data_IF_687702782719
#
_entry.id   IF_687702782719
#
_cell.length_a   1.000
_cell.length_b   1.000
_cell.length_c   1.000
_cell.angle_alpha   90.00
_cell.angle_beta   90.00
_cell.angle_gamma   90.00
#
_symmetry.space_group_name_H-M   'P 1'
#
loop_
_entity.id
_entity.type
_entity.pdbx_description
1 polymer ?
#
# COMPACT_ATOMS: atom_id res chain seq x y z
N UNK A 1 82.09 -18.61 25.37
CA UNK A 1 81.37 -18.46 24.31
C UNK A 1 80.63 -18.81 24.20
N UNK A 2 79.30 -18.48 24.38
CA UNK A 2 78.33 -18.16 24.75
C UNK A 2 77.05 -17.78 23.83
N UNK A 3 76.40 -18.87 23.10
CA UNK A 3 74.97 -18.30 22.52
C UNK A 3 74.96 -17.28 21.55
N UNK A 4 75.46 -17.68 19.97
CA UNK A 4 75.23 -17.33 18.36
C UNK A 4 74.21 -17.52 17.94
N UNK A 5 73.67 -18.81 18.08
CA UNK A 5 72.83 -19.52 17.63
C UNK A 5 71.52 -19.83 18.00
N UNK A 6 71.55 -19.22 19.03
CA UNK A 6 70.30 -18.99 20.25
C UNK A 6 69.41 -17.67 19.63
N UNK A 7 70.14 -16.57 19.66
CA UNK A 7 69.84 -15.70 19.44
C UNK A 7 68.93 -15.19 17.97
N UNK A 8 69.53 -15.90 17.05
CA UNK A 8 68.85 -15.52 15.63
C UNK A 8 67.37 -17.08 15.92
N UNK A 9 67.24 -17.52 16.63
CA UNK A 9 66.01 -18.53 16.66
C UNK A 9 64.88 -18.01 17.59
N UNK A 10 65.03 -16.98 18.63
CA UNK A 10 64.07 -15.94 19.64
C UNK A 10 63.43 -14.88 18.91
N UNK A 11 64.40 -14.43 17.64
CA UNK A 11 63.90 -13.32 16.59
C UNK A 11 62.83 -13.58 15.98
N UNK A 12 62.50 -15.03 15.63
CA UNK A 12 61.48 -15.23 14.35
C UNK A 12 60.76 -15.88 15.75
N UNK A 13 60.06 -15.88 16.48
CA UNK A 13 58.90 -16.44 17.38
C UNK A 13 58.33 -14.60 17.87
N UNK A 14 59.08 -13.77 17.90
CA UNK A 14 59.08 -12.49 18.01
C UNK A 14 58.64 -11.68 16.90
N UNK A 15 58.02 -12.54 15.69
CA UNK A 15 57.36 -11.95 14.10
C UNK A 15 55.79 -12.64 14.41
N UNK A 16 55.56 -13.44 15.81
CA UNK A 16 53.96 -13.94 15.49
C UNK A 16 52.88 -12.84 16.09
N UNK A 17 53.63 -11.70 16.76
CA UNK A 17 52.90 -11.16 17.58
C UNK A 17 53.22 -9.55 16.97
N UNK A 18 53.18 -9.03 15.87
CA UNK A 18 52.94 -7.48 15.12
C UNK A 18 51.55 -7.64 15.26
N UNK A 19 50.44 -7.81 16.22
CA UNK A 19 49.30 -7.42 16.26
C UNK A 19 49.12 -5.61 15.82
N UNK A 20 48.94 -5.43 14.76
CA UNK A 20 48.12 -4.34 14.42
C UNK A 20 47.87 -4.07 13.03
N UNK A 21 46.86 -4.91 12.63
CA UNK A 21 45.87 -4.53 11.12
C UNK A 21 45.37 -3.53 12.13
N UNK A 22 45.42 -2.53 12.65
CA UNK A 22 44.53 -1.26 12.31
C UNK A 22 44.75 -0.26 10.81
N UNK A 23 44.56 -1.30 10.26
CA UNK A 23 43.59 -0.80 9.24
C UNK A 23 42.51 0.28 10.11
N UNK A 24 42.22 1.16 10.11
CA UNK A 24 40.69 2.50 10.15
C UNK A 24 40.33 1.79 8.69
N UNK A 25 40.04 0.13 8.91
CA UNK A 25 38.07 0.24 8.43
C UNK A 25 37.60 0.93 9.53
N UNK A 26 37.20 1.86 9.01
CA UNK A 26 36.43 2.69 9.09
C UNK A 26 35.66 1.44 8.35
N UNK A 27 34.97 0.36 9.18
CA UNK A 27 34.14 -0.29 9.44
C UNK A 27 32.78 1.42 9.45
N UNK A 28 32.27 2.08 8.72
CA UNK A 28 30.97 2.96 8.51
C UNK A 28 30.39 1.50 9.18
N UNK A 29 29.77 1.51 10.14
CA UNK A 29 28.59 0.80 10.59
C UNK A 29 27.35 0.78 9.26
N UNK A 30 28.22 0.01 8.52
CA UNK A 30 27.48 -0.65 7.46
C UNK A 30 25.93 -0.32 7.31
N UNK A 31 24.94 0.75 7.83
CA UNK A 31 23.51 1.15 8.36
C UNK A 31 22.91 0.10 7.85
N UNK A 32 22.25 -0.94 8.70
CA UNK A 32 21.78 -1.72 8.02
C UNK A 32 20.47 -1.64 7.63
N UNK A 33 20.49 -2.19 6.22
CA UNK A 33 19.03 -1.62 5.42
C UNK A 33 17.79 -2.84 5.72
N UNK A 34 17.10 -2.66 6.03
CA UNK A 34 16.01 -3.64 5.77
C UNK A 34 15.36 -3.90 6.79
N UNK A 35 14.68 -4.99 6.73
CA UNK A 35 13.54 -5.39 7.61
C UNK A 35 14.42 -6.09 9.42
N UNK A 36 13.79 -5.68 10.23
CA UNK A 36 14.11 -6.32 11.40
C UNK A 36 13.05 -6.86 12.16
N UNK A 37 12.91 -7.92 12.49
CA UNK A 37 11.54 -8.56 13.84
C UNK A 37 11.71 -8.21 15.34
N UNK A 38 11.14 -7.14 16.12
CA UNK A 38 11.02 -7.99 17.13
C UNK A 38 9.78 -8.05 18.20
N UNK A 39 9.55 -9.30 18.71
CA UNK A 39 8.34 -9.92 18.77
C UNK A 39 7.51 -9.93 17.80
N UNK A 40 5.97 -9.49 17.99
CA UNK A 40 5.74 -9.30 16.71
C UNK A 40 5.25 -8.35 15.93
N UNK A 41 6.69 -7.35 15.82
CA UNK A 41 6.44 -6.17 15.23
C UNK A 41 7.45 -5.97 14.54
N UNK A 42 7.32 -5.63 13.02
CA UNK A 42 8.30 -5.42 12.38
C UNK A 42 8.70 -4.07 12.32
N UNK A 43 10.25 -3.63 11.87
CA UNK A 43 10.29 -2.33 12.12
C UNK A 43 11.45 -2.17 10.84
N UNK A 44 11.69 -1.27 9.83
CA UNK A 44 12.45 -0.85 8.46
C UNK A 44 13.07 0.47 8.69
N UNK A 45 14.81 -0.48 8.61
CA UNK A 45 15.80 0.44 8.80
C UNK A 45 16.73 1.04 7.43
N UNK A 46 17.07 2.25 7.11
CA UNK A 46 17.89 2.66 6.01
C UNK A 46 18.79 3.62 6.64
N UNK A 47 19.93 3.13 5.63
CA UNK A 47 21.51 3.61 6.51
C UNK A 47 21.45 3.61 8.45
N UNK A 48 20.93 2.34 9.00
CA UNK A 48 21.19 2.22 10.43
C UNK A 48 19.86 2.86 11.27
N UNK A 49 19.13 3.82 10.09
CA UNK A 49 18.28 5.01 10.89
C UNK A 49 16.71 4.18 10.71
N UNK A 50 16.01 4.07 12.10
CA UNK A 50 14.59 3.37 11.96
C UNK A 50 13.86 4.32 11.23
N UNK A 51 12.81 3.77 10.32
CA UNK A 51 11.89 4.91 9.52
C UNK A 51 10.85 4.59 10.47
N UNK A 52 10.03 6.24 10.28
CA UNK A 52 8.75 6.62 10.89
C UNK A 52 8.01 7.03 10.11
N UNK A 53 6.68 7.17 10.35
CA UNK A 53 5.42 7.70 9.42
C UNK A 53 5.79 7.97 8.09
N UNK A 54 6.26 7.03 7.56
CA UNK A 54 6.83 6.76 5.92
C UNK A 54 6.73 5.54 5.49
N UNK A 55 6.53 5.72 3.91
CA UNK A 55 5.92 4.54 3.10
C UNK A 55 7.75 3.86 3.24
N UNK A 56 7.82 2.50 2.99
CA UNK A 56 9.12 2.08 2.40
C UNK A 56 8.87 0.85 1.49
N UNK A 57 9.59 0.56 0.49
CA UNK A 57 9.35 -0.08 -0.55
C UNK A 57 10.29 -1.89 -0.23
N UNK A 58 9.54 -2.68 0.28
CA UNK A 58 10.17 -4.20 0.24
C UNK A 58 11.43 -4.35 -1.11
N UNK A 59 12.10 -5.58 -0.62
CA UNK A 59 12.13 -6.46 -1.75
C UNK A 59 11.57 -6.97 -2.83
N UNK A 60 10.46 -7.28 -2.68
CA UNK A 60 9.17 -7.78 -3.09
C UNK A 60 8.55 -6.57 -4.19
N UNK A 61 9.15 -5.41 -3.93
CA UNK A 61 8.43 -4.21 -4.97
C UNK A 61 6.94 -3.76 -4.32
N UNK A 62 6.38 -4.53 -3.15
CA UNK A 62 5.57 -4.06 -2.50
C UNK A 62 5.45 -2.52 -1.38
N UNK A 63 4.70 -2.09 -1.48
CA UNK A 63 4.92 -1.03 -0.54
C UNK A 63 3.95 -1.29 0.95
N UNK A 64 5.10 -0.39 2.09
CA UNK A 64 4.20 -1.02 3.20
C UNK A 64 4.60 0.66 4.27
N UNK A 65 3.74 0.82 5.29
CA UNK A 65 3.95 2.15 5.71
C UNK A 65 4.05 1.59 7.14
N UNK A 66 5.27 2.50 7.94
CA UNK A 66 5.75 2.84 9.26
C UNK A 66 5.29 3.36 9.50
N UNK A 67 4.56 3.40 11.01
CA UNK A 67 3.74 4.31 11.84
C UNK A 67 4.92 5.67 13.00
N UNK A 68 4.05 5.79 13.58
CA UNK A 68 5.10 6.88 14.54
C UNK A 68 6.14 6.18 15.12
N UNK A 69 6.00 4.98 15.98
CA UNK A 69 6.58 3.97 16.69
C UNK A 69 7.69 3.47 15.96
N UNK A 70 7.73 3.75 14.38
CA UNK A 70 8.58 2.74 13.35
C UNK A 70 7.84 1.35 13.73
N UNK A 71 6.96 1.07 14.09
CA UNK A 71 6.46 -0.32 13.89
C UNK A 71 5.47 -0.37 12.66
N UNK A 72 5.80 -1.36 11.70
CA UNK A 72 5.00 -1.32 10.43
C UNK A 72 2.97 -1.61 10.93
N UNK A 73 2.43 -0.93 9.93
CA UNK A 73 1.01 -0.56 9.88
C UNK A 73 0.55 -2.25 9.21
N UNK A 74 -0.63 -3.34 9.67
CA UNK A 74 -1.07 -4.11 9.24
C UNK A 74 -2.55 -3.68 9.80
N UNK A 75 -3.48 -4.43 8.77
CA UNK A 75 -5.24 -4.47 8.63
C UNK A 75 -5.79 -3.35 8.86
N UNK A 76 -5.10 -2.04 8.35
CA UNK A 76 -5.13 -0.86 8.87
C UNK A 76 -5.56 0.38 7.64
N UNK A 77 -6.21 0.89 7.76
CA UNK A 77 -5.89 2.17 7.10
C UNK A 77 -4.93 3.25 7.43
N UNK A 78 -4.23 3.52 6.62
CA UNK A 78 -3.38 4.64 7.05
C UNK A 78 -3.39 5.97 5.92
N UNK A 79 -3.40 7.26 6.49
CA UNK A 79 -3.65 8.57 5.83
C UNK A 79 -2.02 9.40 5.47
N UNK A 80 -2.33 9.40 4.45
CA UNK A 80 -0.84 9.94 3.83
C UNK A 80 -0.35 11.36 4.24
N UNK A 81 -0.17 12.09 4.69
CA UNK A 81 0.28 13.18 5.58
C UNK A 81 0.45 14.46 4.25
N UNK A 82 1.22 14.12 3.31
CA UNK A 82 1.34 14.98 2.06
C UNK A 82 -0.26 15.38 1.25
N UNK A 83 -0.40 13.83 1.04
CA UNK A 83 -1.38 14.27 0.30
C UNK A 83 -2.82 13.79 0.61
N UNK A 84 -3.11 13.82 1.79
CA UNK A 84 -4.42 13.00 2.80
C UNK A 84 -4.98 12.10 1.85
N UNK A 85 -4.79 11.30 1.48
CA UNK A 85 -5.08 10.14 0.51
C UNK A 85 -5.16 9.18 1.45
N UNK A 86 -6.21 8.24 1.43
CA UNK A 86 -6.16 7.09 2.09
C UNK A 86 -5.67 6.22 1.52
N UNK A 87 -4.96 4.72 2.11
CA UNK A 87 -4.30 3.88 1.53
C UNK A 87 -4.80 2.28 2.89
N UNK A 88 -5.08 1.43 2.42
CA UNK A 88 -5.09 0.02 2.88
C UNK A 88 -3.85 -0.92 3.38
N UNK A 89 -3.35 -1.30 4.45
CA UNK A 89 -2.45 -2.46 4.58
C UNK A 89 -3.27 -3.59 4.98
N UNK A 90 -2.42 -4.70 3.84
CA UNK A 90 -3.02 -6.15 4.38
C UNK A 90 -2.99 -7.05 6.03
N UNK A 91 -2.93 -8.13 5.75
CA UNK A 91 -2.53 -8.73 7.10
C UNK A 91 -1.08 -8.52 6.86
N UNK A 92 -0.48 -8.95 5.83
CA UNK A 92 1.31 -9.36 5.29
C UNK A 92 1.57 -7.69 5.77
N UNK A 93 0.72 -6.84 6.20
CA UNK A 93 1.17 -5.11 5.79
C UNK A 93 1.93 -4.63 4.57
N UNK A 94 1.51 -5.69 3.83
CA UNK A 94 1.65 -5.05 2.27
C UNK A 94 0.67 -4.18 2.18
N UNK A 95 0.70 -2.63 1.38
CA UNK A 95 -0.38 -1.96 0.57
C UNK A 95 -1.22 -3.17 -0.50
N UNK A 96 -2.75 -2.65 0.05
CA UNK A 96 -3.72 -3.19 -1.04
C UNK A 96 -3.91 -2.52 -1.95
N UNK A 97 -4.47 -3.17 -3.09
CA UNK A 97 -5.08 -2.30 -4.53
C UNK A 97 -6.42 -3.33 -5.10
N UNK A 98 -6.82 -2.77 -5.73
CA UNK A 98 -8.15 -3.20 -6.25
C UNK A 98 -9.32 -3.27 -5.69
N UNK A 99 -10.57 -3.99 -5.16
CA UNK A 99 -11.38 -4.13 -4.51
C UNK A 99 -10.92 -4.55 -2.88
N UNK A 100 -11.28 -4.29 -1.51
CA UNK A 100 -11.44 -4.28 -0.51
C UNK A 100 -12.42 -4.14 0.39
N UNK A 101 -12.66 -5.90 1.14
CA UNK A 101 -14.13 -5.90 1.67
C UNK A 101 -13.61 -5.79 3.32
N UNK A 102 -14.35 -4.73 3.97
CA UNK A 102 -13.88 -4.23 5.05
C UNK A 102 -14.96 -3.77 6.14
N UNK A 103 -15.90 -4.51 7.07
CA UNK A 103 -17.01 -4.43 7.93
C UNK A 103 -18.19 -4.32 7.19
N UNK A 104 -18.23 -5.12 6.22
CA UNK A 104 -19.32 -5.36 5.97
C UNK A 104 -19.65 -4.28 4.17
N UNK A 105 -18.29 -3.78 3.89
CA UNK A 105 -18.65 -2.55 3.08
C UNK A 105 -17.37 -2.50 2.06
N UNK A 106 -17.41 -2.74 0.94
CA UNK A 106 -16.44 -2.72 -0.16
C UNK A 106 -15.75 -1.18 -0.51
N UNK A 107 -14.62 -0.98 -0.73
CA UNK A 107 -13.66 -0.11 -0.93
C UNK A 107 -12.93 -0.31 -2.52
N UNK A 108 -12.94 0.76 -2.87
CA UNK A 108 -11.95 0.95 -4.19
C UNK A 108 -10.25 1.65 -4.02
N UNK A 109 -8.94 0.83 -4.30
CA UNK A 109 -7.95 1.26 -4.13
C UNK A 109 -7.50 1.39 -5.78
N UNK A 110 -6.77 2.02 -6.13
CA UNK A 110 -6.70 2.39 -7.45
C UNK A 110 -4.62 1.47 -7.55
N UNK A 111 -4.44 1.57 -8.63
CA UNK A 111 -3.44 0.88 -8.67
C UNK A 111 -2.01 1.31 -7.76
N UNK A 112 -1.81 2.62 -7.95
CA UNK A 112 -0.73 3.13 -6.22
C UNK A 112 -1.35 3.08 -5.30
N UNK A 113 -2.64 2.48 -4.86
CA UNK A 113 -3.08 2.18 -3.35
C UNK A 113 -3.95 2.96 -3.04
N UNK A 114 -4.20 4.40 -3.60
CA UNK A 114 -5.12 5.59 -3.49
C UNK A 114 -6.28 5.05 -3.60
N UNK A 115 -6.74 5.33 -2.48
CA UNK A 115 -8.17 5.13 -2.09
C UNK A 115 -9.19 6.07 -3.30
N UNK A 116 -10.41 5.29 -3.93
CA UNK A 116 -11.39 6.32 -4.22
C UNK A 116 -12.43 6.30 -3.44
N UNK A 117 -12.82 8.09 -3.55
CA UNK A 117 -13.59 8.64 -2.43
C UNK A 117 -14.32 9.71 -3.13
N UNK A 118 -15.71 9.75 -3.62
CA UNK A 118 -16.39 10.64 -4.01
C UNK A 118 -16.27 10.86 -5.58
N UNK A 119 -16.80 9.77 -5.84
CA UNK A 119 -16.18 9.57 -7.39
C UNK A 119 -16.49 8.42 -7.82
N UNK A 120 -17.04 8.05 -9.02
CA UNK A 120 -17.36 7.31 -9.90
C UNK A 120 -15.98 6.14 -10.36
N UNK A 121 -16.13 5.34 -10.62
CA UNK A 121 -15.05 4.03 -11.27
C UNK A 121 -15.80 3.34 -12.39
N UNK A 122 -14.97 3.05 -12.95
CA UNK A 122 -14.66 1.81 -13.82
C UNK A 122 -14.25 0.52 -13.77
N UNK A 123 -14.82 -0.38 -13.37
CA UNK A 123 -14.50 -1.82 -13.49
C UNK A 123 -15.43 -2.89 -14.13
N UNK A 124 -14.42 -3.58 -14.46
CA UNK A 124 -14.92 -4.66 -15.17
C UNK A 124 -16.19 -4.18 -16.58
N UNK A 125 -16.54 -2.84 -16.36
CA UNK A 125 -17.44 -2.40 -17.89
C UNK A 125 -18.54 -2.00 -16.86
N UNK A 126 -18.70 -1.68 -15.70
CA UNK A 126 -19.29 -1.41 -14.90
C UNK A 126 -19.03 -0.44 -14.39
N UNK A 127 -19.82 0.72 -13.98
CA UNK A 127 -19.53 2.07 -13.21
C UNK A 127 -20.18 1.74 -11.79
N UNK A 128 -19.63 1.78 -10.60
CA UNK A 128 -19.82 1.81 -9.72
C UNK A 128 -19.22 3.27 -8.75
N UNK A 129 -19.96 3.73 -7.67
CA UNK A 129 -20.08 5.04 -6.82
C UNK A 129 -19.30 4.95 -5.63
N UNK A 130 -18.15 5.43 -5.14
CA UNK A 130 -17.57 5.32 -3.85
C UNK A 130 -17.90 6.77 -3.32
N UNK A 131 -18.52 6.81 -1.95
CA UNK A 131 -18.82 7.78 -1.31
C UNK A 131 -17.79 8.39 -0.20
N UNK A 132 -18.45 9.06 -0.10
CA UNK A 132 -17.17 10.53 0.44
C UNK A 132 -16.11 9.48 1.58
N UNK A 133 -16.68 8.79 2.25
CA UNK A 133 -16.22 7.68 3.33
C UNK A 133 -15.12 6.73 2.65
N UNK A 134 -15.52 6.60 1.41
CA UNK A 134 -14.64 6.01 0.10
C UNK A 134 -15.46 4.43 0.15
N UNK A 135 -16.57 4.18 0.67
CA UNK A 135 -17.28 2.75 0.53
C UNK A 135 -18.25 2.86 -0.09
N UNK A 136 -18.04 2.35 -1.22
CA UNK A 136 -19.39 1.61 -2.50
C UNK A 136 -20.89 2.07 -1.73
N UNK A 137 -21.38 2.81 -2.95
CA UNK A 137 -23.13 2.51 -2.79
C UNK A 137 -23.18 1.75 -3.07
N UNK A 138 -24.63 1.48 -2.58
CA UNK A 138 -25.47 0.27 -2.87
C UNK A 138 -27.19 0.54 -2.19
N UNK A 139 -27.85 0.33 -3.30
CA UNK A 139 -29.21 0.36 -2.88
C UNK A 139 -29.77 1.72 -2.81
N UNK A 140 -28.99 2.62 -3.21
CA UNK A 140 -29.20 4.17 -2.87
C UNK A 140 -29.18 5.35 -4.19
N UNK A 141 -29.18 6.27 -4.15
CA UNK A 141 -29.31 7.45 -5.31
C UNK A 141 -27.81 7.80 -4.59
N UNK A 142 -27.03 8.48 -6.27
CA UNK A 142 -25.99 8.80 -5.47
C UNK A 142 -25.80 10.57 -5.46
N UNK A 143 -24.90 11.32 -5.21
CA UNK A 143 -24.96 12.68 -5.12
C UNK A 143 -25.34 13.46 -6.50
N UNK A 144 -25.06 12.40 -7.23
CA UNK A 144 -25.48 13.42 -8.84
C UNK A 144 -27.14 12.50 -9.66
N UNK A 145 -27.57 11.92 -8.50
CA UNK A 145 -29.03 11.34 -8.77
C UNK A 145 -29.09 9.84 -9.79
N UNK A 146 -28.33 9.03 -9.55
CA UNK A 146 -28.01 7.91 -10.22
C UNK A 146 -27.97 7.02 -9.13
N UNK A 147 -29.37 5.90 -9.74
CA UNK A 147 -29.61 4.72 -8.55
C UNK A 147 -28.41 3.81 -9.05
N UNK A 148 -27.64 3.40 -7.58
CA UNK A 148 -27.28 1.50 -7.77
C UNK A 148 -28.21 0.93 -7.12
N UNK A 149 -27.66 -0.12 -7.61
CA UNK A 149 -28.71 -1.26 -7.16
C UNK A 149 -28.06 -2.19 -6.31
N UNK A 150 -28.41 -3.39 -5.84
CA UNK A 150 -27.89 -3.86 -4.45
C UNK A 150 -26.76 -4.73 -4.86
N UNK A 151 -26.14 -4.44 -5.81
CA UNK A 151 -24.87 -4.79 -6.45
C UNK A 151 -23.66 -3.83 -6.23
N UNK A 152 -24.32 -2.56 -6.13
CA UNK A 152 -23.68 -1.18 -6.61
C UNK A 152 -23.19 -0.89 -7.94
N UNK A 153 -23.66 -2.04 -8.97
CA UNK A 153 -23.26 -1.54 -10.12
C UNK A 153 -24.46 -0.79 -10.94
N UNK A 154 -23.93 0.37 -11.32
CA UNK A 154 -24.76 1.10 -12.02
C UNK A 154 -25.72 0.14 -13.71
N UNK A 155 -26.55 0.89 -14.08
CA UNK A 155 -27.11 -0.19 -15.05
C UNK A 155 -27.57 0.73 -16.31
N UNK A 156 -27.01 2.18 -15.99
CA UNK A 156 -26.86 2.98 -17.31
C UNK A 156 -28.24 3.80 -17.32
N UNK A 157 -28.71 3.61 -16.38
CA UNK A 157 -30.50 4.63 -16.18
C UNK A 157 -29.99 5.56 -15.06
N UNK A 158 -31.33 6.64 -15.54
CA UNK A 158 -30.98 7.80 -14.24
C UNK A 158 -32.07 7.65 -13.32
N UNK A 159 -31.88 8.03 -12.41
CA UNK A 159 -32.46 7.69 -10.78
C UNK A 159 -34.27 7.90 -11.68
N UNK A 160 -34.89 7.08 -11.82
CA UNK A 160 -36.38 7.46 -11.78
C UNK A 160 -37.46 7.85 -10.45
N UNK A 161 -37.72 8.78 -10.62
CA UNK A 161 -38.28 9.06 -8.97
C UNK A 161 -39.56 7.61 -8.81
N UNK A 162 -39.82 6.90 -8.58
CA UNK A 162 -41.33 6.18 -8.02
C UNK A 162 -40.08 4.78 -7.50
N UNK A 163 -40.26 5.29 -5.66
CA UNK A 163 -40.89 3.95 -4.96
C UNK A 163 -42.05 3.52 -5.58
N UNK A 164 -41.85 2.27 -6.49
CA UNK A 164 -43.36 1.03 -5.63
C UNK A 164 -42.88 -0.31 -5.51
N UNK A 165 -42.95 -0.86 -4.93
CA UNK A 165 -42.52 -2.58 -5.14
C UNK A 165 -42.87 -3.52 -6.14
N UNK A 166 -42.41 -3.68 -6.53
CA UNK A 166 -42.57 -5.54 -7.22
C UNK A 166 -41.68 -5.86 -8.21
N UNK A 167 -41.49 -7.52 -7.83
CA UNK A 167 -40.71 -8.31 -8.62
C UNK A 167 -41.51 -8.83 -9.79
N UNK A 168 -41.16 -9.06 -11.05
CA UNK A 168 -41.07 -9.74 -12.16
C UNK A 168 -41.72 -8.62 -13.33
N UNK A 169 -41.03 -8.77 -14.43
CA UNK A 169 -41.07 -9.59 -15.53
C UNK A 169 -40.58 -9.05 -17.04
N UNK A 170 -39.47 -10.07 -17.80
CA UNK A 170 -39.12 -9.54 -18.87
C UNK A 170 -40.10 -8.62 -19.93
N UNK A 171 -39.47 -7.55 -20.40
CA UNK A 171 -40.18 -7.05 -21.88
C UNK A 171 -39.09 -6.22 -22.92
N UNK A 172 -38.63 -6.96 -23.96
CA UNK A 172 -38.00 -6.09 -24.76
C UNK A 172 -38.36 -4.77 -24.98
N UNK A 173 -37.77 -3.75 -25.15
CA UNK A 173 -38.48 -2.52 -26.04
C UNK A 173 -36.90 -1.47 -26.29
N UNK A 174 -36.71 -1.66 -27.61
CA UNK A 174 -36.00 -0.72 -27.96
C UNK A 174 -35.80 1.02 -27.83
N UNK A 175 -35.53 1.63 -26.75
CA UNK A 175 -35.18 3.02 -27.12
C UNK A 175 -34.05 3.96 -27.36
N UNK A 176 -34.00 4.15 -28.81
CA UNK A 176 -32.76 5.21 -29.02
C UNK A 176 -33.28 6.20 -28.51
N UNK A 177 -32.57 7.16 -27.51
CA UNK A 177 -31.62 8.27 -27.42
C UNK A 177 -30.59 8.50 -26.64
N UNK A 178 -29.64 9.18 -27.35
CA UNK A 178 -28.16 8.79 -26.75
C UNK A 178 -27.93 10.21 -25.42
N UNK A 179 -27.40 9.42 -24.87
CA UNK A 179 -26.65 10.54 -23.74
C UNK A 179 -25.35 9.82 -23.33
N UNK A 180 -24.41 9.48 -24.06
CA UNK A 180 -22.88 8.95 -23.83
C UNK A 180 -22.64 9.89 -22.73
N UNK A 181 -22.38 9.96 -22.11
CA UNK A 181 -21.72 10.99 -20.86
C UNK A 181 -20.41 10.30 -21.19
N UNK A 182 -19.56 10.94 -21.91
CA UNK A 182 -18.02 10.95 -21.68
C UNK A 182 -17.51 10.87 -20.44
N UNK A 183 -17.26 9.95 -19.98
CA UNK A 183 -16.05 9.95 -18.44
C UNK A 183 -14.95 10.50 -19.21
N UNK A 184 -14.42 11.91 -18.93
CA UNK A 184 -13.07 12.02 -18.68
C UNK A 184 -11.97 11.06 -18.29
N UNK A 185 -11.60 10.78 -19.18
CA UNK A 185 -10.12 9.99 -19.14
C UNK A 185 -9.10 10.50 -18.33
N UNK A 186 -8.90 11.11 -17.41
CA UNK A 186 -8.17 11.38 -17.24
C UNK A 186 -6.16 10.48 -17.53
N UNK A 187 -6.45 10.87 -18.87
CA UNK A 187 -4.59 10.13 -18.92
C UNK A 187 -3.77 11.07 -18.22
N UNK A 188 -2.75 10.21 -17.21
CA UNK A 188 -2.13 11.13 -16.08
C UNK A 188 -0.52 10.56 -16.88
N UNK A 189 -0.06 11.61 -17.70
CA UNK A 189 1.64 11.18 -18.27
C UNK A 189 2.52 10.80 -17.00
#
# INVERSE_FOLDING_TARGET
MFNRKLKSMLIIILILCISLVSSPNLVQAAGTNGWKASGSNWYYYVNGKMKTNSWVQGSSKLWYYMGSNGVMKTNSWVQDSTSKTWYYLGSTGAMKTGWVYLGNKWYYLYSNGAMAASKWILYGGKYYYLNASGDMAVNTKTPDNYYVGSTGAWDGKAATTSNTASSTTNTTTTNTSSTTKVFQVISIN
#
